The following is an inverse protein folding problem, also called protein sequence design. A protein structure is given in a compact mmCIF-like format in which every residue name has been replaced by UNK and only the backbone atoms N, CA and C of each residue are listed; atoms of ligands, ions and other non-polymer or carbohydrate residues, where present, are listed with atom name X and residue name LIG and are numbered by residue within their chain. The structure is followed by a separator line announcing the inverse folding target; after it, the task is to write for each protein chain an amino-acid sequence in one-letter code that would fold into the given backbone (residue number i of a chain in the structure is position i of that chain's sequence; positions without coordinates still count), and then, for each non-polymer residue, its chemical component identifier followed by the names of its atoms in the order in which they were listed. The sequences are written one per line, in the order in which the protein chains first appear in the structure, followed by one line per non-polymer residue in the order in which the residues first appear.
data_IF_620198314268
#
_entry.id   IF_620198314268
#
_cell.length_a   1.000
_cell.length_b   1.000
_cell.length_c   1.000
_cell.angle_alpha   90.00
_cell.angle_beta   90.00
_cell.angle_gamma   90.00
#
_symmetry.space_group_name_H-M   'P 1'
#
loop_
_entity.id
_entity.type
_entity.pdbx_description
1 polymer ?
#
# COMPACT_ATOMS: atom_id res chain seq x y z
N UNK A 1 7.33 -14.38 13.75
CA UNK A 1 7.40 -14.52 12.43
C UNK A 1 7.28 -13.60 11.78
N UNK A 2 7.44 -13.03 10.88
CA UNK A 2 7.48 -12.25 9.59
C UNK A 2 7.81 -12.72 8.16
N UNK A 3 7.11 -12.56 7.03
CA UNK A 3 7.20 -13.24 5.81
C UNK A 3 6.78 -11.62 4.94
N UNK A 4 7.85 -11.63 4.46
CA UNK A 4 8.11 -10.52 3.88
C UNK A 4 7.68 -10.87 2.10
N UNK A 5 6.66 -10.76 1.47
CA UNK A 5 7.06 -10.96 -0.15
C UNK A 5 6.44 -10.00 -0.91
N UNK A 6 7.86 -9.91 -1.82
CA UNK A 6 8.00 -8.78 -2.81
C UNK A 6 8.42 -7.25 -2.17
N UNK A 7 8.75 -7.51 -1.25
CA UNK A 7 9.58 -6.39 0.09
C UNK A 7 10.39 -5.36 -1.04
N UNK A 8 9.99 -3.89 -0.91
CA UNK A 8 10.55 -2.86 -1.65
C UNK A 8 11.68 -2.52 -0.48
N UNK A 9 13.09 -3.11 -0.97
CA UNK A 9 14.13 -2.23 0.15
C UNK A 9 14.74 -0.84 0.53
N UNK A 10 13.68 -0.12 0.01
CA UNK A 10 13.36 1.46 0.07
C UNK A 10 12.25 1.56 1.14
N UNK A 11 11.24 0.95 1.45
CA UNK A 11 10.87 0.83 2.62
C UNK A 11 10.86 -0.04 3.50
N UNK A 12 12.18 0.10 4.53
CA UNK A 12 12.29 -0.99 5.68
C UNK A 12 11.77 -0.46 6.90
N UNK A 13 10.40 -1.08 7.84
CA UNK A 13 9.88 -0.91 8.67
C UNK A 13 11.18 -1.29 9.88
N UNK A 14 11.61 0.04 10.66
CA UNK A 14 12.60 -0.01 11.29
C UNK A 14 12.33 -0.92 12.72
N UNK A 15 13.15 -1.39 13.43
CA UNK A 15 12.91 -2.01 14.63
C UNK A 15 12.28 -3.31 14.80
N UNK A 16 11.59 -4.16 14.03
CA UNK A 16 10.96 -5.28 14.21
C UNK A 16 11.91 -6.58 12.96
N UNK A 17 12.69 -6.12 12.22
CA UNK A 17 13.23 -6.84 11.04
C UNK A 17 14.48 -7.13 11.61
N UNK A 18 15.44 -6.49 12.90
CA UNK A 18 16.70 -6.67 12.78
C UNK A 18 17.25 -7.95 13.35
N UNK A 19 18.54 -8.37 13.45
CA UNK A 19 18.74 -9.45 13.69
C UNK A 19 18.68 -9.86 14.83
N UNK A 20 18.20 -9.57 15.78
CA UNK A 20 17.73 -9.78 17.09
C UNK A 20 16.71 -9.34 17.43
N UNK A 21 15.38 -9.57 16.61
CA UNK A 21 14.45 -9.23 16.90
C UNK A 21 13.32 -10.21 16.54
N UNK A 22 12.42 -10.58 15.25
CA UNK A 22 12.03 -11.29 14.94
C UNK A 22 12.15 -12.30 13.64
N UNK A 23 11.85 -13.68 13.58
CA UNK A 23 12.52 -14.33 12.30
C UNK A 23 11.73 -13.83 11.17
N UNK A 24 12.58 -13.22 10.15
CA UNK A 24 12.35 -12.83 8.90
C UNK A 24 12.27 -14.01 7.86
N UNK A 25 11.30 -14.03 7.05
CA UNK A 25 11.57 -14.80 5.83
C UNK A 25 11.41 -13.79 4.76
N UNK A 26 12.17 -14.06 3.76
CA UNK A 26 12.17 -12.99 2.38
C UNK A 26 11.89 -13.96 1.02
N UNK A 27 10.81 -13.29 0.99
CA UNK A 27 10.10 -14.36 -0.83
C UNK A 27 10.54 -13.28 -1.80
N UNK A 28 11.10 -13.44 -2.61
CA UNK A 28 11.51 -12.02 -3.40
C UNK A 28 12.17 -13.40 -4.91
N UNK A 29 11.78 -11.81 -5.87
CA UNK A 29 12.73 -12.55 -7.22
C UNK A 29 14.33 -12.16 -7.20
N UNK A 30 14.96 -11.60 -6.27
CA UNK A 30 16.45 -11.48 -5.48
C UNK A 30 16.49 -11.50 -4.15
N UNK A 31 17.99 -11.52 -3.89
CA UNK A 31 18.29 -11.70 -2.09
C UNK A 31 17.83 -9.83 -1.62
N UNK A 32 17.58 -10.12 -0.79
CA UNK A 32 17.86 -9.23 0.31
C UNK A 32 18.89 -8.17 0.44
N UNK A 33 18.81 -6.75 0.36
CA UNK A 33 20.27 -6.29 0.68
C UNK A 33 19.77 -5.98 2.40
N UNK A 34 20.80 -6.75 3.09
CA UNK A 34 21.02 -7.33 4.18
C UNK A 34 21.27 -5.63 5.05
N UNK A 35 21.10 -5.33 6.11
CA UNK A 35 21.28 -4.11 6.63
C UNK A 35 20.84 -4.00 8.15
N UNK A 36 21.26 -3.36 8.98
CA UNK A 36 20.50 -3.44 10.55
C UNK A 36 19.43 -3.22 10.59
N UNK A 37 18.74 -2.41 9.98
CA UNK A 37 17.29 -2.79 9.99
C UNK A 37 16.17 -3.43 9.22
N UNK A 38 17.13 -4.32 8.68
CA UNK A 38 16.78 -5.51 7.70
C UNK A 38 17.61 -6.88 7.34
N UNK A 39 16.85 -8.51 8.38
CA UNK A 39 17.82 -9.28 8.44
C UNK A 39 17.09 -10.38 8.48
N UNK A 40 16.95 -10.65 7.11
CA UNK A 40 16.08 -12.33 6.81
C UNK A 40 17.08 -13.29 7.29
N UNK A 41 16.35 -14.35 7.99
CA UNK A 41 17.20 -15.81 8.30
C UNK A 41 16.92 -16.96 7.61
N UNK A 42 15.69 -16.31 6.19
CA UNK A 42 15.63 -17.16 5.30
C UNK A 42 15.49 -16.53 4.08
N UNK A 43 15.38 -16.85 3.09
CA UNK A 43 15.44 -16.32 1.97
C UNK A 43 15.08 -17.54 0.36
N UNK A 44 13.69 -17.36 0.05
CA UNK A 44 12.83 -17.95 -1.05
C UNK A 44 13.14 -17.17 -2.35
N UNK A 45 13.98 -17.13 -3.08
CA UNK A 45 14.69 -16.36 -4.23
C UNK A 45 14.25 -16.86 -5.74
N UNK A 46 13.25 -16.38 -6.29
CA UNK A 46 12.84 -17.06 -7.08
C UNK A 46 11.33 -16.53 -7.63
N UNK A 47 10.69 -16.98 -8.07
CA UNK A 47 9.09 -16.60 -8.88
C UNK A 47 8.27 -16.41 -7.31
N UNK A 48 7.51 -15.62 -7.50
CA UNK A 48 6.87 -14.95 -5.86
C UNK A 48 5.44 -15.86 -6.31
N UNK A 49 4.76 -15.75 -7.31
CA UNK A 49 3.22 -16.37 -7.18
C UNK A 49 3.64 -17.85 -7.20
N UNK A 50 5.19 -18.61 -7.85
CA UNK A 50 5.34 -20.36 -7.62
C UNK A 50 5.70 -20.36 -6.27
N UNK A 51 6.03 -19.85 -5.57
CA UNK A 51 6.71 -19.75 -3.95
C UNK A 51 5.08 -19.53 -3.33
N UNK A 52 4.67 -18.77 -3.29
CA UNK A 52 3.27 -18.62 -2.63
C UNK A 52 2.26 -20.24 -2.91
N UNK A 53 2.44 -20.26 -4.04
CA UNK A 53 1.43 -21.33 -4.58
C UNK A 53 1.87 -22.71 -3.78
N UNK A 54 3.34 -23.22 -3.80
CA UNK A 54 3.81 -24.19 -2.99
C UNK A 54 3.74 -24.39 -1.82
N UNK A 55 3.82 -23.01 -0.99
CA UNK A 55 3.34 -23.11 0.35
C UNK A 55 2.24 -23.66 0.62
N UNK A 56 1.01 -22.88 -0.24
CA UNK A 56 -0.66 -23.17 -0.04
C UNK A 56 -0.99 -24.37 0.04
N UNK A 57 0.15 -25.01 -1.34
CA UNK A 57 -0.05 -26.15 -1.29
C UNK A 57 -0.03 -27.52 -0.19
N UNK A 58 0.67 -27.03 0.67
CA UNK A 58 2.00 -27.89 1.57
C UNK A 58 1.59 -27.36 3.33
N UNK A 59 0.47 -26.08 3.56
CA UNK A 59 0.02 -26.19 4.61
C UNK A 59 -1.33 -26.51 4.78
N UNK A 60 -1.55 -26.89 5.78
CA UNK A 60 -3.07 -27.28 6.45
C UNK A 60 -4.01 -25.92 6.73
N UNK A 61 -5.02 -25.23 6.27
CA UNK A 61 -5.39 -24.26 7.21
C UNK A 61 -5.75 -24.51 8.63
N UNK A 62 -5.37 -23.03 9.13
CA UNK A 62 -5.40 -22.81 11.00
C UNK A 62 -6.74 -22.73 11.57
N UNK A 63 -7.50 -23.61 12.27
CA UNK A 63 -9.12 -22.93 12.43
C UNK A 63 -8.77 -22.75 13.85
N UNK A 64 -7.61 -23.09 14.76
CA UNK A 64 -7.50 -22.17 16.09
C UNK A 64 -6.80 -20.84 16.27
N UNK A 65 -6.62 -20.11 15.36
CA UNK A 65 -5.79 -18.63 15.71
C UNK A 65 -6.78 -18.06 16.10
N UNK A 66 -6.83 -17.38 16.80
CA UNK A 66 -7.80 -15.83 17.75
C UNK A 66 -7.25 -14.83 16.90
N UNK A 67 -8.04 -14.62 16.62
CA UNK A 67 -7.50 -12.65 15.50
C UNK A 67 -8.70 -12.13 16.59
N UNK A 68 -9.40 -12.20 17.55
CA UNK A 68 -10.16 -11.01 17.79
C UNK A 68 -9.35 -9.70 18.37
N UNK A 69 -8.11 -9.69 18.46
CA UNK A 69 -7.01 -8.86 19.10
C UNK A 69 -7.08 -7.76 17.74
N UNK A 70 -6.72 -8.46 16.97
CA UNK A 70 -5.92 -7.86 15.54
C UNK A 70 -7.59 -7.21 14.64
N UNK A 71 -8.51 -7.97 14.66
CA UNK A 71 -9.98 -7.19 14.56
C UNK A 71 -10.52 -6.01 15.23
N UNK A 72 -9.84 -5.63 16.43
CA UNK A 72 -10.08 -5.18 17.59
C UNK A 72 -9.22 -3.58 17.10
N UNK A 73 -7.98 -4.03 17.08
CA UNK A 73 -6.89 -2.89 16.28
C UNK A 73 -7.08 -2.83 15.02
N UNK A 74 -7.80 -3.33 13.61
CA UNK A 74 -8.61 -2.92 12.52
C UNK A 74 -9.47 -2.25 12.39
N UNK A 75 -10.58 -2.49 13.57
CA UNK A 75 -11.74 -1.55 13.90
C UNK A 75 -11.48 -0.21 14.27
N UNK A 76 -10.66 0.01 15.03
CA UNK A 76 -9.71 1.67 15.83
C UNK A 76 -9.28 2.27 14.58
N UNK A 77 -8.28 1.28 13.87
CA UNK A 77 -7.69 2.40 12.88
C UNK A 77 -8.52 2.64 11.52
N UNK A 78 -9.49 1.33 11.39
CA UNK A 78 -10.92 2.01 10.62
C UNK A 78 -11.76 3.35 10.93
N UNK A 79 -11.79 3.46 11.95
CA UNK A 79 -12.45 4.32 12.79
C UNK A 79 -11.48 5.92 12.74
N UNK A 80 -10.50 5.83 13.01
CA UNK A 80 -9.48 6.76 12.81
C UNK A 80 -8.85 7.29 12.05
N UNK A 81 -9.65 6.66 10.53
CA UNK A 81 -9.01 6.93 9.52
C UNK A 81 -10.16 7.96 8.74
N UNK A 82 -11.60 7.70 9.09
CA UNK A 82 -12.84 8.33 8.61
C UNK A 82 -12.84 9.98 9.44
N UNK A 83 -11.87 10.00 10.93
CA UNK A 83 -11.90 11.31 11.35
C UNK A 83 -11.78 11.89 10.38
N UNK A 84 -13.12 13.07 10.44
CA UNK A 84 -12.74 14.79 9.63
C UNK A 84 -13.71 14.32 8.28
N UNK A 85 -13.47 13.13 7.74
CA UNK A 85 -13.97 12.62 6.18
C UNK A 85 -15.47 13.34 6.20
N UNK A 86 -16.08 13.66 7.01
CA UNK A 86 -17.23 14.98 7.02
C UNK A 86 -17.54 16.25 7.44
N UNK A 87 -16.16 16.15 7.35
CA UNK A 87 -15.77 17.76 8.63
C UNK A 87 -16.50 18.85 7.28
N UNK A 88 -17.72 20.29 7.19
CA UNK A 88 -17.70 20.86 6.67
C UNK A 88 -16.63 22.21 6.93
N UNK A 89 -15.67 22.07 7.68
CA UNK A 89 -14.93 23.42 7.70
C UNK A 89 -14.45 23.70 6.39
N UNK A 90 -14.20 25.09 6.08
CA UNK A 90 -13.23 25.84 5.22
C UNK A 90 -12.26 26.57 5.91
N UNK A 91 -10.57 26.40 5.58
CA UNK A 91 -10.21 25.58 4.55
C UNK A 91 -10.66 24.08 5.04
N UNK A 92 -10.84 23.19 3.75
CA UNK A 92 -11.29 21.65 3.17
C UNK A 92 -10.05 20.86 4.23
N UNK A 93 -10.55 19.88 5.05
CA UNK A 93 -9.33 19.28 5.65
C UNK A 93 -9.06 18.29 4.48
N UNK A 94 -7.80 17.60 4.41
CA UNK A 94 -7.19 16.83 3.55
C UNK A 94 -8.07 15.35 3.94
N UNK A 95 -8.61 14.83 4.78
CA UNK A 95 -9.85 13.68 5.12
C UNK A 95 -10.48 13.49 4.04
N UNK A 96 -11.31 14.82 4.77
CA UNK A 96 -12.39 15.06 3.62
C UNK A 96 -12.50 15.21 1.91
N UNK A 97 -11.37 16.08 1.88
CA UNK A 97 -10.64 15.49 0.37
C UNK A 97 -10.63 14.64 -0.13
N UNK A 98 -10.14 13.68 0.16
CA UNK A 98 -9.54 11.75 0.44
C UNK A 98 -10.86 11.16 0.21
N UNK A 99 -12.13 11.26 1.24
CA UNK A 99 -13.60 10.77 1.11
C UNK A 99 -14.17 11.30 -0.16
N UNK A 100 -14.06 12.56 -0.03
CA UNK A 100 -14.87 13.24 -1.42
C UNK A 100 -14.34 12.51 -2.59
N UNK A 101 -13.07 12.77 -2.76
CA UNK A 101 -12.67 12.00 -3.96
C UNK A 101 -13.06 10.19 -4.36
N UNK A 102 -12.79 9.60 -3.41
CA UNK A 102 -13.13 8.21 -3.08
C UNK A 102 -14.86 7.75 -3.73
N UNK A 103 -15.50 8.45 -3.03
CA UNK A 103 -16.99 8.53 -3.01
C UNK A 103 -17.12 9.10 -4.67
N UNK A 104 -16.49 9.98 -4.96
CA UNK A 104 -16.52 10.25 -6.59
C UNK A 104 -16.12 9.62 -7.40
N UNK A 105 -15.13 8.28 -7.33
CA UNK A 105 -14.51 7.40 -7.89
C UNK A 105 -15.49 6.03 -7.99
N UNK A 106 -15.66 5.25 -9.15
CA UNK A 106 -16.01 3.79 -9.02
C UNK A 106 -15.05 2.89 -8.26
N UNK A 107 -15.54 1.84 -7.92
CA UNK A 107 -14.33 0.75 -7.29
C UNK A 107 -13.18 0.40 -8.00
N UNK A 108 -13.56 0.42 -9.32
CA UNK A 108 -12.29 0.10 -10.69
C UNK A 108 -11.76 1.56 -11.01
N UNK A 109 -11.96 2.65 -10.62
CA UNK A 109 -11.32 3.55 -11.10
C UNK A 109 -10.05 3.95 -10.48
N UNK A 110 -9.47 4.53 -11.20
CA UNK A 110 -7.94 4.74 -11.12
C UNK A 110 -7.41 6.07 -10.79
N UNK A 111 -6.78 6.34 -9.48
CA UNK A 111 -5.92 7.53 -9.55
C UNK A 111 -5.00 7.31 -9.62
N UNK A 112 -4.12 8.51 -10.01
CA UNK A 112 -2.69 9.07 -10.15
C UNK A 112 -2.17 10.03 -9.14
N UNK A 113 -1.29 9.77 -8.37
CA UNK A 113 -1.04 11.01 -7.54
C UNK A 113 0.30 11.31 -8.09
N UNK A 114 0.32 12.41 -7.90
CA UNK A 114 2.04 13.29 -7.71
C UNK A 114 2.45 13.68 -6.52
N UNK A 115 3.24 14.04 -6.45
CA UNK A 115 4.15 14.22 -5.21
C UNK A 115 4.27 15.47 -4.97
N UNK A 116 3.58 15.56 -3.40
CA UNK A 116 3.41 16.73 -2.53
C UNK A 116 2.82 16.12 -1.01
N UNK A 117 2.64 16.90 -0.29
CA UNK A 117 1.98 16.38 1.33
C UNK A 117 0.81 15.79 0.89
N UNK A 118 -0.29 16.03 0.03
CA UNK A 118 -1.17 15.33 0.04
C UNK A 118 -1.23 14.01 0.00
N UNK A 119 -0.09 13.76 -1.12
CA UNK A 119 0.14 11.86 -0.88
C UNK A 119 -0.13 11.17 -0.06
N UNK A 120 0.43 11.76 1.11
CA UNK A 120 0.79 10.94 2.10
C UNK A 120 -0.82 10.83 2.87
N UNK A 121 -1.28 11.83 2.95
CA UNK A 121 -3.09 11.87 3.22
C UNK A 121 -3.85 10.92 1.93
N UNK A 122 -3.46 10.73 0.97
CA UNK A 122 -4.31 9.29 0.22
C UNK A 122 -3.83 7.97 0.41
N UNK A 123 -2.40 8.19 0.56
CA UNK A 123 -1.70 6.85 0.99
C UNK A 123 -2.08 6.16 2.41
N UNK A 124 -2.52 7.15 3.23
CA UNK A 124 -3.32 6.91 4.24
C UNK A 124 -5.08 6.85 4.99
N UNK A 125 -5.49 7.35 3.71
CA UNK A 125 -7.24 7.00 3.93
C UNK A 125 -7.31 6.87 3.12
N UNK A 126 -7.18 6.62 1.54
CA UNK A 126 -7.77 6.37 0.31
C UNK A 126 -8.12 4.66 0.33
N UNK A 127 -9.10 4.44 0.28
CA UNK A 127 -9.45 2.33 0.07
C UNK A 127 -9.65 2.19 -1.28
N UNK A 128 -8.44 1.95 -1.43
CA UNK A 128 -8.40 0.48 -2.98
C UNK A 128 -9.11 -0.36 -2.52
N UNK A 129 -10.09 -0.41 -3.72
CA UNK A 129 -10.90 -1.88 -3.93
C UNK A 129 -10.72 -2.88 -4.94
N UNK A 130 -9.58 -2.24 -5.89
CA UNK A 130 -9.60 -3.28 -6.84
C UNK A 130 -8.05 -3.18 -6.92
N UNK A 131 -7.06 -4.35 -7.81
CA UNK A 131 -5.37 -4.38 -8.06
C UNK A 131 -5.21 -3.09 -8.89
N UNK A 132 -4.24 -2.53 -8.63
CA UNK A 132 -3.95 -1.15 -9.74
C UNK A 132 -4.70 -0.49 -9.77
N UNK A 133 -5.30 0.13 -8.66
CA UNK A 133 -6.24 1.21 -9.08
C UNK A 133 -5.76 2.52 -7.98
N UNK A 134 -4.16 2.95 -7.37
CA UNK A 134 -3.81 3.97 -7.11
C UNK A 134 -1.97 3.69 -7.41
N UNK A 135 -2.36 4.66 -8.13
CA UNK A 135 -0.90 4.50 -8.85
C UNK A 135 -0.07 6.31 -7.86
N UNK A 136 1.15 5.73 -7.93
CA UNK A 136 2.07 6.34 -6.58
C UNK A 136 3.67 5.64 -6.77
N UNK A 137 4.07 6.98 -7.46
CA UNK A 137 5.51 6.83 -7.57
C UNK A 137 6.41 6.85 -6.60
N UNK A 138 7.28 6.18 -5.73
CA UNK A 138 7.73 6.03 -4.37
C UNK A 138 9.10 6.22 -4.48
N UNK A 139 9.49 5.35 -5.50
CA UNK A 139 10.92 5.06 -5.24
C UNK A 139 12.21 7.15 -5.65
N UNK A 140 11.35 7.75 -6.82
CA UNK A 140 12.18 8.77 -6.66
C UNK A 140 11.67 10.29 -6.87
N UNK A 141 10.22 9.78 -6.30
CA UNK A 141 8.81 10.77 -5.79
C UNK A 141 8.97 12.39 -6.88
N UNK A 142 9.44 11.79 -8.16
CA UNK A 142 9.42 12.93 -9.54
C UNK A 142 8.03 13.94 -9.42
N UNK A 143 8.23 14.48 -8.87
CA UNK A 143 7.62 15.90 -9.21
C UNK A 143 6.60 16.30 -10.59
N UNK A 144 5.23 16.09 -11.15
CA UNK A 144 4.81 16.27 -12.28
C UNK A 144 4.31 14.71 -12.64
N UNK A 145 4.76 13.85 -12.10
CA UNK A 145 4.44 12.48 -12.45
C UNK A 145 3.27 11.90 -12.52
N UNK A 146 2.32 12.47 -11.81
CA UNK A 146 0.37 12.43 -11.40
C UNK A 146 -0.10 12.37 -13.12
N UNK A 147 0.15 13.49 -13.80
CA UNK A 147 -0.74 13.91 -14.74
C UNK A 147 -0.27 12.62 -16.05
N UNK A 148 0.79 12.36 -16.63
CA UNK A 148 1.45 11.77 -17.16
C UNK A 148 1.09 10.32 -16.90
N UNK A 149 1.35 9.93 -16.03
CA UNK A 149 0.87 8.57 -14.97
C UNK A 149 -0.93 8.32 -15.76
N UNK A 150 -1.82 9.44 -15.19
CA UNK A 150 -3.06 9.38 -15.29
C UNK A 150 -3.37 9.30 -16.74
N UNK A 151 -2.74 9.66 -18.05
CA UNK A 151 -2.80 9.62 -19.12
C UNK A 151 -2.62 8.40 -19.70
N UNK A 152 -1.37 7.94 -19.16
CA UNK A 152 -0.90 6.58 -19.29
C UNK A 152 -1.70 5.20 -19.11
N UNK A 153 -2.61 5.40 -18.07
CA UNK A 153 -3.50 4.64 -17.18
C UNK A 153 -4.78 5.04 -18.07
N UNK A 154 -5.04 6.11 -18.55
CA UNK A 154 -6.62 6.29 -19.77
C UNK A 154 -6.11 5.91 -21.34
N UNK A 155 -4.90 5.43 -21.64
CA UNK A 155 -4.23 4.61 -22.41
C UNK A 155 -4.17 3.47 -22.81
N UNK A 156 -4.13 3.31 -21.24
CA UNK A 156 -4.29 1.10 -21.10
C UNK A 156 -6.23 1.10 -20.95
N UNK A 157 -6.52 1.69 -20.03
CA UNK A 157 -7.76 1.19 -19.84
C UNK A 157 -8.96 2.96 -20.35
N UNK A 158 -9.22 2.51 -21.40
CA UNK A 158 -10.04 4.10 -21.87
C UNK A 158 -11.68 3.75 -21.37
N UNK A 159 -11.83 2.37 -21.09
CA UNK A 159 -13.61 2.48 -20.22
C UNK A 159 -13.31 3.04 -18.63
N UNK A 160 -12.17 3.21 -17.97
CA UNK A 160 -11.93 3.16 -17.37
C UNK A 160 -12.06 4.81 -16.02
N UNK A 161 -12.33 5.20 -15.37
CA UNK A 161 -12.59 6.37 -14.75
C UNK A 161 -11.55 6.87 -14.09
N UNK A 162 -10.19 7.74 -14.71
CA UNK A 162 -9.28 7.98 -14.09
C UNK A 162 -8.91 9.44 -13.67
N UNK A 163 -8.51 9.66 -12.58
CA UNK A 163 -8.16 11.21 -12.18
C UNK A 163 -6.95 11.42 -11.92
N UNK A 164 -6.32 12.45 -11.97
CA UNK A 164 -5.02 12.60 -11.56
C UNK A 164 -5.00 13.74 -10.13
N UNK A 165 -4.23 13.10 -9.38
CA UNK A 165 -4.76 14.88 -8.50
C UNK A 165 -2.59 15.14 -7.91
N UNK A 166 -3.10 16.34 -8.35
CA UNK A 166 -1.42 17.09 -8.56
C UNK A 166 -1.42 18.32 -7.70
N UNK A 167 -0.48 18.58 -7.27
CA UNK A 167 0.03 19.88 -6.35
C UNK A 167 0.21 21.20 -7.66
N UNK A 168 0.75 22.24 -6.89
CA UNK A 168 0.95 23.42 -7.70
C UNK A 168 2.27 23.56 -8.70
N UNK A 169 2.72 22.42 -8.62
CA UNK A 169 4.36 22.26 -8.81
C UNK A 169 4.64 21.55 -10.28
#
# INVERSE_FOLDING_TARGET
LIINVGHDDIEKPPFIMESDSFEVIHINFSSAEVDPVYFPQLEVIGDISNSIWQIKERILPQGSWDFSYALKVKKAVDAHLLEGADDPRFPMLPQRFVADVREAMPSNGIIALDNGIYKIWFARNYKAYEPNTVLLDNALATMGAGLPSAMGAHMVHPDRKVMAICGDG
#
